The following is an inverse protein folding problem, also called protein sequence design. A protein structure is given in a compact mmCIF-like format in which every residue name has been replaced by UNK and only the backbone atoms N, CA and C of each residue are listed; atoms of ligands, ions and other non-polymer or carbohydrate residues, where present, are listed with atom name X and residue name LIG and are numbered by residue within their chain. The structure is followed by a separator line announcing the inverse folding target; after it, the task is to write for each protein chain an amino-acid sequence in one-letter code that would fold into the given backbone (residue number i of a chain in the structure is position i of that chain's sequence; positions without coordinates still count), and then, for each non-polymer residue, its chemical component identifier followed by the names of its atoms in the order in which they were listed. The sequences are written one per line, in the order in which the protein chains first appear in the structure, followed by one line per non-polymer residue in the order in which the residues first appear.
data_IF_691042606806
#
_entry.id   IF_691042606806
#
_cell.length_a   1.000
_cell.length_b   1.000
_cell.length_c   1.000
_cell.angle_alpha   90.00
_cell.angle_beta   90.00
_cell.angle_gamma   90.00
#
_symmetry.space_group_name_H-M   'P 1'
#
loop_
_entity.id
_entity.type
_entity.pdbx_description
1 polymer ?
#
# COMPACT_ATOMS: atom_id res chain seq x y z
N UNK A 1 10.43 7.80 19.20
CA UNK A 1 10.45 8.80 20.02
C UNK A 1 11.61 9.91 19.39
N UNK A 2 12.54 9.49 20.20
CA UNK A 2 14.00 10.18 20.29
C UNK A 2 14.16 10.57 18.86
N UNK A 3 14.37 10.17 17.64
CA UNK A 3 14.71 10.03 16.53
C UNK A 3 13.82 11.65 15.89
N UNK A 4 12.31 11.55 16.02
CA UNK A 4 11.33 12.68 15.84
C UNK A 4 11.98 13.97 16.50
N UNK A 5 12.09 13.71 17.66
CA UNK A 5 12.26 14.80 18.60
C UNK A 5 13.49 15.27 18.56
N UNK A 6 15.10 14.79 18.16
CA UNK A 6 15.70 15.10 17.64
C UNK A 6 16.44 16.01 16.60
N UNK A 7 15.02 14.96 15.50
CA UNK A 7 15.10 15.72 14.02
C UNK A 7 13.71 16.65 13.82
N UNK A 8 12.99 17.52 15.28
CA UNK A 8 11.92 18.21 15.03
C UNK A 8 10.34 17.83 14.12
N UNK A 9 10.52 16.53 14.04
CA UNK A 9 9.65 16.29 12.79
C UNK A 9 8.13 15.89 13.53
N UNK A 10 6.95 16.39 12.49
CA UNK A 10 5.37 16.60 12.69
C UNK A 10 4.61 15.48 11.84
N UNK A 11 3.61 15.26 12.41
CA UNK A 11 2.79 14.32 11.54
C UNK A 11 3.32 12.87 11.51
N UNK A 12 2.77 12.26 10.46
CA UNK A 12 3.34 10.73 10.01
C UNK A 12 4.54 11.19 9.43
N UNK A 13 5.24 10.07 10.28
CA UNK A 13 6.63 10.12 9.46
C UNK A 13 7.46 8.48 9.53
N UNK A 14 8.17 8.47 8.33
CA UNK A 14 8.51 6.71 8.01
C UNK A 14 9.43 6.61 8.27
N UNK A 15 10.15 5.62 8.67
CA UNK A 15 10.94 5.04 9.74
C UNK A 15 11.48 3.39 8.66
N UNK A 16 12.75 3.67 8.00
CA UNK A 16 13.03 2.56 7.68
C UNK A 16 14.12 2.20 8.35
N UNK A 17 13.96 0.89 8.77
CA UNK A 17 15.39 -0.42 9.70
C UNK A 17 15.71 -1.41 9.06
N UNK A 18 16.31 -2.23 9.53
CA UNK A 18 16.65 -3.48 9.26
C UNK A 18 17.37 -4.20 10.73
N UNK A 19 16.57 -5.14 10.55
CA UNK A 19 17.11 -6.45 11.93
C UNK A 19 18.53 -7.44 11.40
N UNK A 20 18.91 -7.40 12.10
CA UNK A 20 20.32 -8.14 11.80
C UNK A 20 19.84 -9.53 12.93
N UNK A 21 21.03 -10.72 12.25
CA UNK A 21 21.18 -11.90 13.11
C UNK A 21 20.44 -12.37 14.35
N UNK A 22 21.16 -11.25 14.77
CA UNK A 22 21.29 -10.98 16.60
C UNK A 22 20.54 -10.17 17.47
N UNK A 23 18.75 -9.73 16.33
CA UNK A 23 18.13 -8.67 16.71
C UNK A 23 18.55 -7.59 16.66
N UNK A 24 19.38 -6.71 16.61
CA UNK A 24 19.61 -5.31 16.59
C UNK A 24 19.55 -4.51 15.64
N UNK A 25 18.57 -3.10 15.89
CA UNK A 25 17.82 -2.86 14.77
C UNK A 25 18.88 -1.49 14.40
N UNK A 26 19.01 -1.71 13.04
CA UNK A 26 19.52 -0.60 12.33
C UNK A 26 18.55 0.76 11.20
N UNK A 27 18.86 1.63 12.10
CA UNK A 27 18.09 2.83 11.64
C UNK A 27 18.71 2.96 9.83
N UNK A 28 17.95 2.87 8.70
CA UNK A 28 18.04 3.20 7.95
C UNK A 28 18.01 3.87 6.88
N UNK A 29 16.67 5.00 7.21
CA UNK A 29 15.89 6.17 6.43
C UNK A 29 14.93 6.57 7.34
N UNK A 30 14.77 7.88 7.55
CA UNK A 30 14.30 8.84 7.61
C UNK A 30 12.92 9.32 6.59
N UNK A 31 11.70 9.13 6.73
CA UNK A 31 11.13 9.75 6.05
C UNK A 31 9.97 10.94 6.04
N UNK A 32 10.05 12.27 6.35
CA UNK A 32 9.01 13.04 6.76
C UNK A 32 7.91 13.67 5.91
N UNK A 33 7.14 12.43 5.48
CA UNK A 33 6.39 12.68 4.74
C UNK A 33 4.84 11.24 4.87
N UNK A 34 4.01 11.66 3.86
CA UNK A 34 2.40 10.70 3.92
C UNK A 34 3.75 9.35 3.52
N UNK A 35 3.46 8.36 3.78
CA UNK A 35 3.99 7.09 3.42
C UNK A 35 2.47 6.44 1.97
N UNK A 36 3.90 5.57 1.18
CA UNK A 36 2.85 5.21 0.47
C UNK A 36 1.88 4.08 1.10
N UNK A 37 1.67 3.18 2.28
CA UNK A 37 1.19 2.10 3.34
C UNK A 37 -0.10 3.21 3.64
N UNK A 38 -0.39 4.56 3.00
CA UNK A 38 -1.35 5.49 4.00
C UNK A 38 -2.98 4.64 3.76
N UNK A 39 -3.32 4.34 2.64
CA UNK A 39 -4.44 4.20 1.99
C UNK A 39 -4.71 2.50 2.87
N UNK A 40 -3.49 2.05 3.23
CA UNK A 40 -3.88 0.44 3.83
C UNK A 40 -4.11 0.86 5.24
N UNK A 41 -3.52 1.76 5.69
CA UNK A 41 -3.63 1.95 7.29
C UNK A 41 -5.03 2.61 7.46
N UNK A 42 -5.55 3.64 6.39
CA UNK A 42 -7.05 4.15 6.47
C UNK A 42 -7.84 2.96 6.55
N UNK A 43 -7.95 1.84 5.31
CA UNK A 43 -8.83 0.71 5.14
C UNK A 43 -8.40 -0.16 6.76
N UNK A 44 -7.57 -0.53 6.86
CA UNK A 44 -7.15 -1.49 8.32
C UNK A 44 -7.59 -0.72 9.56
N UNK A 45 -7.60 0.33 9.64
CA UNK A 45 -8.17 1.44 10.93
C UNK A 45 -9.07 1.67 11.06
N UNK A 46 -9.98 1.65 9.72
CA UNK A 46 -11.42 3.23 9.27
C UNK A 46 -10.96 4.51 10.20
N UNK A 47 -9.91 4.82 10.29
CA UNK A 47 -9.68 6.26 10.44
C UNK A 47 -9.14 7.08 9.40
N UNK A 48 -9.02 8.63 9.53
CA UNK A 48 -8.75 9.23 8.58
C UNK A 48 -6.55 9.10 9.27
N UNK A 49 -5.91 8.74 8.46
CA UNK A 49 -4.54 9.37 8.70
C UNK A 49 -3.99 10.35 8.53
N UNK A 50 -4.34 10.68 7.17
CA UNK A 50 -4.17 12.52 6.73
C UNK A 50 -4.95 13.12 7.67
N UNK A 51 -5.84 13.13 8.60
CA UNK A 51 -6.79 13.57 9.20
C UNK A 51 -5.46 14.22 10.54
N UNK A 52 -4.97 12.43 11.22
CA UNK A 52 -3.98 13.21 12.04
C UNK A 52 -3.30 13.33 11.96
N UNK A 53 -2.28 13.63 10.82
CA UNK A 53 -1.15 13.75 10.14
C UNK A 53 -1.35 15.85 10.36
N UNK A 54 -2.56 16.20 9.47
CA UNK A 54 -3.14 17.53 9.65
C UNK A 54 -2.90 17.78 11.37
N UNK A 55 -3.51 17.32 11.98
CA UNK A 55 -4.06 17.70 13.21
C UNK A 55 -2.43 17.38 14.67
N UNK A 56 -1.73 16.65 13.96
CA UNK A 56 0.03 16.51 14.24
C UNK A 56 0.88 17.35 14.07
N UNK A 57 1.06 18.08 12.83
CA UNK A 57 1.46 19.07 12.49
C UNK A 57 0.96 20.51 12.82
N UNK A 58 -0.25 20.76 13.95
CA UNK A 58 -0.97 21.97 14.94
C UNK A 58 -0.84 21.59 16.26
N UNK A 59 -0.21 20.00 16.94
CA UNK A 59 0.35 20.10 18.00
C UNK A 59 -0.66 18.86 18.87
N UNK A 60 -1.42 18.39 17.75
CA UNK A 60 -2.73 17.15 18.70
C UNK A 60 -2.42 15.96 18.22
N UNK A 61 -1.36 15.39 18.83
CA UNK A 61 -1.07 13.98 18.71
C UNK A 61 -2.55 12.95 18.91
N UNK A 62 -2.62 11.99 18.66
CA UNK A 62 -3.80 10.83 18.82
C UNK A 62 -2.96 10.45 20.22
N UNK A 63 -4.53 10.44 21.03
CA UNK A 63 -4.23 9.63 22.38
C UNK A 63 -3.68 7.98 22.71
N UNK A 64 -3.87 7.38 22.00
CA UNK A 64 -3.35 6.21 22.00
C UNK A 64 -2.61 5.67 20.45
N UNK A 65 -1.94 4.81 20.11
CA UNK A 65 -2.20 3.73 19.03
C UNK A 65 -3.27 3.75 18.15
N UNK A 66 -2.77 3.49 17.03
CA UNK A 66 -4.00 3.48 16.07
C UNK A 66 -4.05 1.72 16.05
N UNK A 67 -5.50 1.28 16.61
CA UNK A 67 -5.54 -0.04 16.47
C UNK A 67 -6.16 -0.34 14.75
N UNK A 68 -5.50 -1.25 14.36
CA UNK A 68 -5.49 -1.58 12.77
C UNK A 68 -5.82 -3.41 12.81
N UNK A 69 -6.70 -3.78 12.15
CA UNK A 69 -6.93 -4.75 11.16
C UNK A 69 -6.25 -5.45 10.52
N UNK A 70 -5.42 -7.07 10.71
CA UNK A 70 -4.68 -7.24 9.49
C UNK A 70 -4.79 -6.76 7.94
N UNK A 71 -3.76 -6.69 6.98
CA UNK A 71 -4.28 -6.03 5.72
C UNK A 71 -2.96 -6.29 4.84
N UNK A 72 -3.69 -6.64 3.22
CA UNK A 72 -2.61 -6.62 2.68
C UNK A 72 -2.27 -5.35 1.57
N UNK A 73 -1.74 -4.29 0.73
CA UNK A 73 -1.38 -3.95 -0.33
C UNK A 73 -0.44 -4.64 -0.97
N UNK A 74 -1.25 -5.22 -1.81
CA UNK A 74 -0.23 -5.86 -3.26
C UNK A 74 -0.08 -5.48 -4.45
N UNK A 75 0.92 -4.75 -5.33
CA UNK A 75 0.77 -4.26 -6.38
C UNK A 75 0.95 -5.52 -7.39
N UNK A 76 0.16 -5.52 -8.10
CA UNK A 76 -0.17 -6.57 -9.27
C UNK A 76 0.40 -6.25 -10.78
N UNK A 77 1.64 -6.43 -10.92
CA UNK A 77 2.59 -6.52 -12.01
C UNK A 77 1.93 -7.53 -13.38
N UNK A 78 2.07 -6.82 -14.32
CA UNK A 78 1.56 -7.37 -15.50
C UNK A 78 2.60 -8.94 -16.41
N UNK A 79 1.90 -9.71 -15.95
CA UNK A 79 2.82 -11.06 -16.62
C UNK A 79 3.02 -11.56 -17.89
N UNK A 80 2.41 -10.42 -18.88
CA UNK A 80 2.34 -10.32 -20.22
C UNK A 80 2.10 -8.94 -20.95
N UNK A 81 2.58 -8.40 -21.85
CA UNK A 81 2.90 -7.70 -22.69
C UNK A 81 1.13 -7.52 -23.51
N UNK A 82 0.28 -6.16 -23.59
CA UNK A 82 -1.10 -6.57 -23.64
C UNK A 82 -1.75 -4.84 -23.18
N UNK A 83 -3.05 -5.23 -23.68
CA UNK A 83 -3.68 -3.90 -23.33
C UNK A 83 -4.70 -4.16 -22.43
N UNK A 84 -4.94 -3.31 -21.46
CA UNK A 84 -5.62 -3.60 -20.30
C UNK A 84 -7.09 -3.26 -20.43
N UNK A 85 -7.93 -3.87 -19.52
CA UNK A 85 -9.81 -3.96 -19.57
C UNK A 85 -9.73 -3.14 -18.65
N UNK A 86 -10.68 -2.62 -18.25
CA UNK A 86 -11.40 -2.26 -16.85
C UNK A 86 -11.20 -3.32 -15.82
N UNK A 87 -10.27 -2.39 -15.05
CA UNK A 87 -10.15 -3.32 -13.96
C UNK A 87 -11.34 -2.20 -12.44
N UNK A 88 -11.90 -1.34 -12.85
CA UNK A 88 -12.86 -0.95 -11.69
C UNK A 88 -13.68 -1.81 -10.89
N UNK A 89 -13.95 -2.90 -11.72
CA UNK A 89 -15.37 -4.06 -10.89
C UNK A 89 -13.78 -5.16 -9.82
N UNK A 90 -12.98 -5.08 -10.02
CA UNK A 90 -11.99 -6.17 -9.30
C UNK A 90 -12.22 -5.36 -7.28
N UNK A 91 -12.36 -5.57 -6.25
CA UNK A 91 -13.02 -5.12 -5.24
C UNK A 91 -11.78 -4.91 -4.61
N UNK A 92 -11.50 -3.30 -4.16
CA UNK A 92 -10.32 -2.82 -3.75
C UNK A 92 -9.05 -2.88 -4.49
N UNK A 93 -9.06 -2.66 -5.63
CA UNK A 93 -8.21 -2.32 -6.34
C UNK A 93 -8.26 -0.42 -6.27
N UNK A 94 -7.02 -0.42 -6.40
CA UNK A 94 -6.56 1.39 -6.22
C UNK A 94 -5.24 1.51 -7.44
N UNK A 95 -5.33 2.34 -7.35
CA UNK A 95 -4.19 2.89 -8.69
C UNK A 95 -4.08 2.30 -9.92
N UNK A 96 -5.52 2.37 -10.47
CA UNK A 96 -5.78 1.34 -11.49
C UNK A 96 -5.35 2.24 -12.77
N UNK A 97 -4.11 1.02 -13.42
CA UNK A 97 -4.35 1.81 -15.21
C UNK A 97 -5.19 1.56 -15.95
N UNK A 98 -5.70 2.76 -16.76
CA UNK A 98 -6.20 3.31 -17.89
C UNK A 98 -7.04 1.97 -18.74
N UNK A 99 -8.41 1.84 -18.43
CA UNK A 99 -8.60 0.77 -19.78
C UNK A 99 -8.42 1.27 -21.13
N UNK A 100 -7.92 0.36 -21.80
CA UNK A 100 -7.17 0.67 -23.16
C UNK A 100 -5.81 1.20 -23.26
N UNK A 101 -4.99 1.07 -22.32
CA UNK A 101 -3.36 1.29 -21.80
C UNK A 101 -3.38 0.18 -22.63
N UNK A 102 -1.71 0.32 -23.41
CA UNK A 102 -0.95 -0.62 -24.12
C UNK A 102 0.29 -0.61 -22.71
N UNK A 103 0.80 -1.95 -22.21
CA UNK A 103 1.37 -2.07 -21.21
C UNK A 103 2.39 -2.75 -21.76
N UNK A 104 3.83 -2.84 -20.57
CA UNK A 104 4.91 -4.72 -21.32
C UNK A 104 4.34 -5.61 -19.99
N UNK A 105 5.33 -6.70 -20.25
CA UNK A 105 5.21 -7.24 -19.17
C UNK A 105 6.09 -6.69 -18.23
N UNK A 106 6.04 -7.28 -16.80
CA UNK A 106 6.38 -6.41 -15.71
C UNK A 106 5.82 -4.57 -15.37
N UNK A 107 5.62 -4.02 -16.10
CA UNK A 107 4.92 -2.67 -16.11
C UNK A 107 3.16 -2.77 -14.53
N UNK A 108 3.36 -2.23 -14.38
CA UNK A 108 1.99 -2.10 -13.21
C UNK A 108 0.89 -2.37 -13.56
N UNK A 109 -0.15 -2.98 -13.03
CA UNK A 109 -1.48 -3.16 -13.37
C UNK A 109 -2.55 -2.58 -13.02
N UNK A 110 -2.59 -2.85 -10.96
CA UNK A 110 -3.02 -2.29 -10.55
C UNK A 110 -2.36 -2.61 -9.10
N UNK A 111 -3.02 -1.71 -7.79
CA UNK A 111 -2.77 -1.98 -6.60
C UNK A 111 -3.97 -2.59 -5.69
N UNK A 112 -3.89 -3.82 -4.90
CA UNK A 112 -4.93 -4.23 -4.64
C UNK A 112 -4.97 -4.06 -2.68
N UNK A 113 -5.76 -3.54 -2.44
CA UNK A 113 -5.80 -3.42 -0.63
C UNK A 113 -7.11 -4.49 0.05
N UNK A 114 -6.94 -5.48 0.56
CA UNK A 114 -7.31 -5.97 1.55
C UNK A 114 -6.99 -6.27 2.22
N UNK A 115 -8.32 -6.50 3.25
CA UNK A 115 -8.26 -6.53 5.39
C UNK A 115 -9.18 -7.57 5.46
N UNK A 116 -8.55 -8.51 6.54
CA UNK A 116 -9.03 -9.74 7.19
C UNK A 116 -9.26 -9.67 8.59
N UNK A 117 -9.63 -10.48 9.40
CA UNK A 117 -9.42 -11.14 10.60
C UNK A 117 -8.19 -11.30 11.05
N UNK A 118 -7.56 -12.30 10.10
CA UNK A 118 -6.13 -13.04 10.36
C UNK A 118 -5.44 -12.17 9.00
N UNK A 119 -4.12 -11.55 9.18
CA UNK A 119 -3.03 -11.75 7.83
C UNK A 119 -3.13 -12.97 6.77
N UNK A 120 -3.49 -14.05 6.64
CA UNK A 120 -3.43 -15.42 6.10
C UNK A 120 -5.04 -14.90 5.26
N UNK A 121 -5.66 -14.53 5.40
CA UNK A 121 -7.19 -14.30 5.03
C UNK A 121 -7.08 -12.83 4.13
N UNK A 122 -6.07 -11.96 4.63
CA UNK A 122 -6.16 -10.99 4.09
C UNK A 122 -5.36 -11.45 2.72
N UNK A 123 -4.22 -12.01 2.87
CA UNK A 123 -3.30 -12.36 1.59
C UNK A 123 -3.66 -13.27 0.96
N UNK A 124 -4.81 -14.26 0.99
CA UNK A 124 -5.64 -15.12 0.68
C UNK A 124 -6.47 -14.16 -0.96
N UNK A 125 -7.23 -13.46 -0.04
CA UNK A 125 -8.42 -12.45 -0.78
C UNK A 125 -7.36 -11.63 -1.79
N UNK A 126 -6.26 -11.15 -1.53
CA UNK A 126 -5.41 -10.39 -2.54
C UNK A 126 -4.69 -11.23 -3.71
N UNK A 127 -3.84 -12.27 -3.48
CA UNK A 127 -4.15 -13.37 -4.43
C UNK A 127 -5.16 -13.56 -5.08
N UNK A 128 -6.14 -14.52 -4.79
CA UNK A 128 -7.71 -14.39 -5.26
C UNK A 128 -8.09 -13.47 -6.46
N UNK A 129 -7.82 -12.03 -6.00
CA UNK A 129 -8.28 -10.89 -6.57
C UNK A 129 -7.09 -10.16 -7.72
N UNK A 130 -5.80 -10.44 -7.49
CA UNK A 130 -4.72 -10.88 -8.65
C UNK A 130 -4.63 -11.41 -9.22
N UNK A 131 -5.07 -12.67 -9.00
CA UNK A 131 -5.49 -13.58 -10.23
C UNK A 131 -6.74 -13.46 -11.39
N UNK A 132 -7.68 -12.59 -10.43
CA UNK A 132 -9.00 -12.37 -11.25
C UNK A 132 -8.64 -10.90 -12.27
N UNK A 133 -7.11 -9.90 -11.89
CA UNK A 133 -6.99 -8.65 -12.61
C UNK A 133 -5.71 -9.16 -13.93
N UNK A 134 -4.88 -10.45 -13.34
CA UNK A 134 -4.12 -11.05 -14.79
C UNK A 134 -4.46 -10.95 -15.99
N UNK A 135 -5.88 -11.63 -16.41
CA UNK A 135 -6.26 -11.98 -17.48
C UNK A 135 -6.95 -10.45 -18.35
N UNK A 136 -7.46 -9.74 -17.31
CA UNK A 136 -7.40 -7.85 -17.47
C UNK A 136 -6.85 -7.69 -18.60
N UNK A 137 -5.07 -7.91 -18.55
CA UNK A 137 -4.37 -7.50 -19.99
C UNK A 137 -4.41 -8.62 -20.89
N UNK A 138 -4.88 -8.19 -22.15
CA UNK A 138 -5.53 -9.10 -23.17
C UNK A 138 -4.17 -8.65 -24.33
N UNK A 139 -3.80 -9.70 -24.99
CA UNK A 139 -2.76 -10.04 -25.61
C UNK A 139 -2.59 -8.81 -27.15
N UNK A 140 -1.69 -8.24 -27.13
CA UNK A 140 -1.87 -7.10 -28.01
C UNK A 140 -1.82 -8.15 -30.09
N UNK A 141 -2.26 -8.77 -30.36
CA UNK A 141 -1.82 -9.10 -31.84
C UNK A 141 -1.47 -7.97 -32.55
N UNK A 142 -0.20 -8.01 -32.93
CA UNK A 142 0.14 -7.35 -33.80
C UNK A 142 0.17 -8.19 -35.21
N UNK A 143 -0.24 -7.65 -36.51
CA UNK A 143 -0.61 -8.12 -37.37
C UNK A 143 0.96 -8.26 -38.51
#
# INVERSE_FOLDING_TARGET
EEVCSALRLRGSNGIDFVVDRAGEVWLMEVNPRLQGSLELLESASRRSVLNMHVNACGGILPRAPLAVRPGVKMIVYATRSGTVSDLRRIPGAIDITPSGSVIRRGDPVCTLITIGDELAEAYARAIERAQYAQPTVSPQYVP
#
